data_IF_602629383397
#
_entry.id   IF_602629383397
#
_cell.length_a   1.000
_cell.length_b   1.000
_cell.length_c   1.000
_cell.angle_alpha   90.00
_cell.angle_beta   90.00
_cell.angle_gamma   90.00
#
_symmetry.space_group_name_H-M   'P 1'
#
loop_
_entity.id
_entity.type
_entity.pdbx_description
1 polymer ?
#
# COMPACT_ATOMS: atom_id res chain seq x y z
N UNK A 1 6.07 24.13 -6.05
CA UNK A 1 6.25 22.61 -5.93
C UNK A 1 6.65 21.79 -4.40
N UNK A 2 5.40 21.67 -5.04
CA UNK A 2 5.77 20.35 -3.53
C UNK A 2 5.61 18.95 -3.34
N UNK A 3 5.96 18.71 -2.43
CA UNK A 3 6.56 16.77 -2.40
C UNK A 3 6.06 16.37 -1.26
N UNK A 4 5.44 14.95 -1.49
CA UNK A 4 4.81 14.38 -0.42
C UNK A 4 5.57 12.84 -0.83
N UNK A 5 6.01 11.88 0.39
CA UNK A 5 6.37 10.84 0.56
C UNK A 5 5.25 9.94 1.51
N UNK A 6 4.97 8.98 1.08
CA UNK A 6 3.88 7.86 1.38
C UNK A 6 4.86 6.18 1.70
N UNK A 7 4.34 5.22 2.43
CA UNK A 7 4.97 3.99 2.24
C UNK A 7 3.90 3.11 1.71
N UNK A 8 3.65 1.93 0.96
CA UNK A 8 3.04 1.38 1.21
C UNK A 8 3.40 -0.27 1.27
N UNK A 9 2.39 -1.21 1.43
CA UNK A 9 2.79 -2.71 1.54
C UNK A 9 1.76 -3.41 1.03
N UNK A 10 2.89 -4.40 0.29
CA UNK A 10 2.19 -5.34 -0.78
C UNK A 10 1.73 -6.32 0.45
N UNK A 11 1.28 -6.67 1.13
CA UNK A 11 1.10 -7.47 2.12
C UNK A 11 -0.01 -8.84 1.89
N UNK A 12 1.05 -10.20 2.19
CA UNK A 12 0.50 -11.05 1.56
C UNK A 12 0.36 -12.22 3.22
N UNK A 13 -0.12 -13.33 3.02
CA UNK A 13 0.17 -14.64 3.53
C UNK A 13 0.16 -15.79 2.89
N UNK A 14 0.38 -16.83 3.46
CA UNK A 14 0.39 -18.04 2.95
C UNK A 14 -0.37 -19.16 3.99
N UNK A 15 -0.67 -19.79 2.86
CA UNK A 15 -1.98 -21.16 3.38
C UNK A 15 -1.68 -21.85 2.42
N UNK A 16 -0.66 -22.64 2.97
CA UNK A 16 0.09 -24.17 2.64
C UNK A 16 0.69 -24.08 1.01
N UNK A 17 0.61 -23.79 -0.05
CA UNK A 17 1.50 -23.57 -1.11
C UNK A 17 1.25 -22.46 -1.79
N UNK A 18 -0.36 -21.74 -1.51
CA UNK A 18 -0.65 -20.48 -1.73
C UNK A 18 -0.24 -19.26 -1.10
N UNK A 19 -0.07 -18.36 -2.02
CA UNK A 19 0.19 -17.09 -1.31
C UNK A 19 -1.40 -15.78 -2.07
N UNK A 20 -1.90 -15.42 -0.94
CA UNK A 20 -2.82 -14.66 -0.53
C UNK A 20 -2.87 -13.01 -0.63
N UNK A 21 -2.64 -11.94 -1.53
CA UNK A 21 -2.27 -10.53 -1.17
C UNK A 21 -3.79 -10.35 -0.67
N UNK A 22 -3.96 -8.85 0.00
CA UNK A 22 -4.58 -8.35 0.98
C UNK A 22 -4.79 -6.70 -0.02
N UNK A 23 -6.03 -6.63 -0.29
CA UNK A 23 -6.29 -5.60 -1.18
C UNK A 23 -7.06 -4.82 0.40
N UNK A 24 -7.40 -3.47 0.07
CA UNK A 24 -8.67 -2.80 0.65
C UNK A 24 -9.36 -1.72 -0.16
N UNK A 25 -10.30 -1.95 0.05
CA UNK A 25 -11.47 -1.25 -0.51
C UNK A 25 -12.08 0.01 0.06
N UNK A 26 -11.31 0.82 -0.27
CA UNK A 26 -11.46 2.77 -0.05
C UNK A 26 -12.64 2.83 -0.42
N UNK A 27 -13.29 4.28 0.58
CA UNK A 27 -14.68 4.64 0.57
C UNK A 27 -14.64 5.08 -0.79
N UNK A 28 -13.70 5.75 -1.26
CA UNK A 28 -13.40 6.77 -2.41
C UNK A 28 -13.98 5.34 -3.93
N UNK A 29 -13.71 4.47 -3.47
CA UNK A 29 -14.47 3.47 -4.74
C UNK A 29 -13.05 2.61 -5.03
N UNK A 30 -12.01 2.94 -4.99
CA UNK A 30 -10.87 2.03 -5.73
C UNK A 30 -10.52 0.97 -4.71
N UNK A 31 -9.75 -0.02 -4.94
CA UNK A 31 -8.74 -1.10 -4.79
C UNK A 31 -7.50 -1.08 -4.31
N UNK A 32 -6.41 -0.96 -3.43
CA UNK A 32 -4.93 -0.63 -3.38
C UNK A 32 -4.89 -1.26 -1.89
N UNK A 33 -3.27 -1.20 -2.32
CA UNK A 33 -2.72 -1.86 -0.54
C UNK A 33 -2.75 -0.57 0.08
N UNK A 34 -2.66 -1.25 1.52
CA UNK A 34 -2.38 -0.24 2.56
C UNK A 34 -1.40 0.08 2.41
N UNK A 35 -1.52 1.55 3.01
CA UNK A 35 -0.50 2.87 2.97
C UNK A 35 -0.42 4.22 3.30
N UNK A 36 0.65 5.06 3.54
CA UNK A 36 -0.13 5.86 4.37
C UNK A 36 1.54 7.19 4.45
N UNK A 37 1.25 8.17 4.64
CA UNK A 37 2.27 9.30 4.43
C UNK A 37 3.52 8.73 5.78
N UNK A 38 4.34 9.36 5.72
CA UNK A 38 5.32 9.57 6.52
C UNK A 38 5.32 10.73 7.44
N UNK A 39 5.46 10.42 8.98
CA UNK A 39 5.28 11.55 9.69
C UNK A 39 6.36 12.16 10.31
N UNK A 40 7.06 12.87 10.94
CA UNK A 40 8.36 13.79 10.76
C UNK A 40 8.69 12.75 11.94
N UNK A 41 10.36 12.74 12.00
CA UNK A 41 11.27 11.67 12.64
C UNK A 41 10.72 10.11 12.29
N UNK A 42 9.51 9.71 11.55
CA UNK A 42 9.68 8.28 11.09
C UNK A 42 10.82 7.61 10.08
N UNK A 43 11.16 6.39 10.37
CA UNK A 43 11.73 5.53 8.90
C UNK A 43 10.40 5.06 8.12
N UNK A 44 10.72 4.51 7.00
CA UNK A 44 9.94 3.92 6.02
C UNK A 44 9.15 2.49 6.90
N UNK A 45 9.80 1.78 7.55
CA UNK A 45 9.67 0.48 8.08
C UNK A 45 8.95 1.06 9.42
N UNK A 46 8.89 2.48 9.84
CA UNK A 46 8.69 2.52 11.10
C UNK A 46 6.74 3.12 10.60
N UNK A 47 7.09 4.35 9.32
CA UNK A 47 5.32 4.43 8.60
C UNK A 47 4.73 3.43 8.48
N UNK A 48 5.93 2.32 8.26
CA UNK A 48 4.60 1.10 6.90
C UNK A 48 4.10 0.15 8.28
N UNK A 49 4.47 0.05 9.24
CA UNK A 49 3.90 -0.84 10.63
C UNK A 49 2.99 0.00 11.03
N UNK A 50 2.75 1.04 11.50
CA UNK A 50 1.95 2.02 11.75
C UNK A 50 0.89 2.04 10.90
N UNK A 51 1.14 2.64 9.51
CA UNK A 51 -0.23 2.81 8.53
C UNK A 51 -1.03 1.07 8.42
N UNK A 52 0.13 -0.18 8.10
CA UNK A 52 -0.69 -1.52 8.57
C UNK A 52 -1.62 -1.45 9.57
N UNK A 53 -0.61 -1.39 10.72
CA UNK A 53 -1.80 -1.47 12.04
C UNK A 53 -3.04 -0.68 12.13
N UNK A 54 -2.82 0.65 11.87
CA UNK A 54 -3.84 1.86 11.54
C UNK A 54 -5.07 0.82 10.37
N UNK A 55 -4.86 0.50 9.51
CA UNK A 55 -5.52 0.16 8.66
C UNK A 55 -6.04 -0.94 8.66
N UNK A 56 -5.63 -1.61 9.13
CA UNK A 56 -5.93 -3.05 9.18
C UNK A 56 -6.33 -3.75 10.19
N UNK A 57 -5.28 -3.20 11.74
CA UNK A 57 -5.10 -3.91 12.92
C UNK A 57 -3.89 -5.50 12.80
N UNK A 58 -3.31 -5.10 11.60
CA UNK A 58 -1.97 -6.30 11.77
C UNK A 58 -0.74 -5.62 12.07
N UNK A 59 -0.28 -6.72 13.41
CA UNK A 59 0.58 -6.08 13.85
C UNK A 59 1.96 -7.25 14.19
N UNK A 60 1.94 -8.13 13.16
CA UNK A 60 3.30 -9.41 12.80
C UNK A 60 3.46 -9.36 11.63
N UNK A 61 3.26 -7.88 11.45
CA UNK A 61 4.23 -7.85 9.97
C UNK A 61 5.55 -8.24 9.96
N UNK A 62 5.95 -9.04 9.05
CA UNK A 62 7.42 -9.05 8.48
C UNK A 62 7.94 -8.47 7.10
N UNK A 63 8.33 -7.28 7.08
CA UNK A 63 8.60 -6.70 5.89
C UNK A 63 10.28 -7.72 5.27
N UNK A 64 10.16 -8.52 3.94
CA UNK A 64 10.72 -8.91 3.13
C UNK A 64 11.84 -8.19 3.19
N UNK A 65 12.73 -8.58 3.48
CA UNK A 65 14.07 -7.82 2.59
C UNK A 65 14.43 -8.11 0.91
N UNK A 66 14.93 -7.33 0.76
CA UNK A 66 15.55 -7.53 -1.11
C UNK A 66 13.80 -7.24 -1.91
N UNK A 67 13.14 -6.48 -1.39
CA UNK A 67 11.98 -5.79 -2.25
C UNK A 67 11.37 -4.40 -1.62
N UNK A 68 11.65 -3.26 -2.92
CA UNK A 68 11.49 -2.15 -2.36
C UNK A 68 11.29 -1.14 -3.65
N UNK A 69 10.28 -0.83 -4.17
CA UNK A 69 10.20 0.02 -5.35
C UNK A 69 9.51 1.25 -4.87
N UNK A 70 9.68 2.11 -6.14
CA UNK A 70 9.36 3.37 -6.10
C UNK A 70 8.47 3.89 -7.00
N UNK A 71 7.51 4.19 -6.58
CA UNK A 71 6.39 4.88 -7.86
C UNK A 71 6.15 6.64 -7.64
N UNK A 72 6.59 7.69 -8.83
CA UNK A 72 6.41 9.12 -8.89
C UNK A 72 5.73 8.93 -9.16
N UNK A 73 4.88 10.47 -8.99
CA UNK A 73 3.51 10.36 -10.21
C UNK A 73 3.14 12.44 -9.16
N UNK A 74 2.92 13.17 -10.37
CA UNK A 74 2.28 14.52 -9.58
C UNK A 74 0.67 14.79 -9.72
N UNK A 75 0.23 15.45 -9.30
CA UNK A 75 -1.22 16.20 -9.35
C UNK A 75 -1.44 17.38 -8.69
N UNK A 76 -2.41 17.78 -9.44
CA UNK A 76 -3.07 19.58 -8.77
C UNK A 76 -3.85 19.04 -7.77
N UNK A 77 -3.30 19.57 -6.73
CA UNK A 77 -4.40 20.15 -5.57
C UNK A 77 -5.98 20.16 -6.03
N UNK A 78 -7.15 19.79 -5.30
CA UNK A 78 -8.35 20.32 -6.07
C UNK A 78 -9.14 20.24 -4.22
N UNK A 79 -10.23 21.56 -4.39
CA UNK A 79 -11.14 21.53 -3.49
C UNK A 79 -10.40 21.93 -2.58
N UNK A 80 -10.60 21.15 -0.45
CA UNK A 80 -10.05 21.76 0.23
C UNK A 80 -8.52 21.67 0.07
N UNK A 81 -8.10 20.50 -0.41
CA UNK A 81 -6.78 20.28 -0.25
C UNK A 81 -6.29 22.01 -1.37
N UNK A 82 -6.37 22.26 -2.14
CA UNK A 82 -5.99 23.78 -2.81
C UNK A 82 -5.90 24.91 -1.72
N UNK A 83 -7.23 24.62 -1.21
CA UNK A 83 -6.98 25.70 0.14
C UNK A 83 -6.03 26.04 0.93
N UNK A 84 -5.76 24.69 1.27
CA UNK A 84 -4.67 24.40 2.26
C UNK A 84 -3.44 24.92 1.64
N UNK A 85 -3.30 24.02 0.63
CA UNK A 85 -1.63 24.41 -0.31
C UNK A 85 -1.77 25.67 -1.42
N UNK A 86 -2.52 26.53 -0.79
CA UNK A 86 -2.42 28.14 -1.92
C UNK A 86 -0.84 28.21 -2.29
N UNK A 87 -0.87 28.68 -3.52
CA UNK A 87 0.25 29.12 -4.32
C UNK A 87 0.85 27.81 -5.00
N UNK A 88 0.41 26.34 -5.01
CA UNK A 88 1.09 25.63 -5.22
C UNK A 88 0.10 24.65 -6.45
N UNK A 89 1.20 25.22 -7.60
CA UNK A 89 0.67 24.48 -8.83
C UNK A 89 0.26 22.99 -9.21
N UNK A 90 1.68 22.34 -8.88
CA UNK A 90 1.52 20.67 -8.88
C UNK A 90 2.30 20.25 -7.44
N UNK A 91 1.68 18.85 -6.69
CA UNK A 91 2.30 18.35 -6.05
C UNK A 91 2.77 17.12 -6.64
N UNK A 92 4.40 16.81 -6.42
CA UNK A 92 5.02 15.10 -6.31
C UNK A 92 4.68 14.75 -5.19
N UNK A 93 4.20 13.27 -5.94
CA UNK A 93 4.30 12.40 -4.78
C UNK A 93 4.99 10.84 -4.76
N UNK A 94 5.73 10.51 -4.14
CA UNK A 94 6.79 9.45 -4.03
C UNK A 94 5.99 8.41 -3.18
N UNK A 95 5.25 7.27 -3.73
CA UNK A 95 4.99 6.33 -2.71
C UNK A 95 6.13 4.96 -3.04
N UNK A 96 6.79 4.44 -1.73
CA UNK A 96 7.82 3.32 -1.38
C UNK A 96 7.37 2.25 -0.80
N UNK A 97 7.20 1.31 -1.70
CA UNK A 97 6.60 -0.19 -1.75
C UNK A 97 7.47 -1.19 -1.20
N UNK A 98 7.10 -1.75 -0.38
CA UNK A 98 7.89 -2.95 0.29
C UNK A 98 6.93 -4.19 0.06
N UNK A 99 7.15 -5.43 0.22
CA UNK A 99 6.37 -6.51 0.66
C UNK A 99 6.67 -7.33 2.21
N UNK A 100 5.69 -7.65 2.74
CA UNK A 100 5.11 -8.08 4.33
C UNK A 100 4.35 -9.06 4.23
N UNK A 101 5.34 -10.25 5.28
CA UNK A 101 3.76 -11.24 5.09
C UNK A 101 3.41 -11.07 6.77
N UNK A 102 2.19 -11.70 7.03
CA UNK A 102 1.60 -11.95 8.33
C UNK A 102 0.72 -13.00 8.33
N UNK A 103 1.21 -13.59 9.51
CA UNK A 103 0.18 -14.92 9.73
C UNK A 103 -1.55 -14.24 10.06
N UNK A 104 -2.07 -13.03 10.15
CA UNK A 104 -3.19 -12.78 10.99
C UNK A 104 -4.12 -13.13 9.36
N UNK A 105 -5.38 -13.10 9.54
CA UNK A 105 -6.58 -13.41 8.51
C UNK A 105 -7.30 -12.21 9.22
N UNK A 106 -7.49 -12.20 10.34
CA UNK A 106 -8.90 -11.47 10.37
C UNK A 106 -8.40 -9.65 10.46
N UNK A 107 -9.05 -8.85 9.70
CA UNK A 107 -8.53 -7.13 9.46
C UNK A 107 -9.73 -6.38 10.22
N UNK A 108 -9.19 -5.49 10.87
CA UNK A 108 -10.32 -4.91 11.69
C UNK A 108 -9.52 -3.06 10.81
N UNK A 109 -10.39 -2.89 10.09
CA UNK A 109 -10.74 -1.61 9.15
C UNK A 109 -10.80 -0.58 9.67
N UNK A 110 -10.29 0.36 8.87
CA UNK A 110 -10.00 2.05 10.03
C UNK A 110 -11.58 2.16 9.00
N UNK A 111 -12.10 3.46 9.38
CA UNK A 111 -13.29 4.38 8.65
C UNK A 111 -12.76 4.81 7.11
N UNK A 112 -11.86 4.55 6.66
CA UNK A 112 -11.34 5.24 5.34
C UNK A 112 -11.19 4.00 4.88
N UNK A 113 -11.97 2.76 4.98
CA UNK A 113 -12.40 1.62 4.42
C UNK A 113 -13.50 1.12 4.35
N UNK A 114 -13.85 0.30 3.56
CA UNK A 114 -15.83 0.01 3.37
C UNK A 114 -15.31 -1.50 3.20
N UNK A 115 -14.18 -2.39 2.86
CA UNK A 115 -13.96 -3.38 3.07
C UNK A 115 -12.53 -4.25 2.44
N UNK A 116 -11.97 -5.06 2.58
CA UNK A 116 -10.80 -6.06 2.41
C UNK A 116 -11.25 -7.36 1.78
N UNK A 117 -9.96 -7.91 0.69
CA UNK A 117 -10.24 -9.27 0.63
C UNK A 117 -8.72 -9.36 0.27
N UNK A 118 -8.65 -11.01 0.63
CA UNK A 118 -7.26 -11.41 0.90
C UNK A 118 -7.84 -12.56 -0.56
N UNK A 119 -6.69 -12.28 -1.53
CA UNK A 119 -6.68 -12.69 -3.55
C UNK A 119 -5.34 -13.50 -3.44
N UNK A 120 -5.85 -14.75 -4.14
CA UNK A 120 -4.58 -14.81 -5.45
C UNK A 120 -4.25 -13.88 -6.19
N UNK A 121 -2.87 -14.03 -6.87
CA UNK A 121 -2.55 -13.21 -7.81
C UNK A 121 -2.97 -13.19 -8.77
N UNK A 122 -3.98 -14.24 -9.63
CA UNK A 122 -4.76 -14.12 -10.65
C UNK A 122 -5.95 -13.06 -10.48
N UNK A 123 -6.39 -12.94 -9.04
CA UNK A 123 -7.82 -12.65 -9.24
C UNK A 123 -7.21 -11.16 -8.37
N UNK A 124 -6.11 -10.47 -7.60
CA UNK A 124 -5.81 -9.59 -6.98
C UNK A 124 -5.61 -8.95 -7.99
N UNK A 125 -4.49 -9.07 -9.55
CA UNK A 125 -3.85 -8.16 -10.28
C UNK A 125 -5.59 -7.80 -11.14
N UNK A 126 -6.39 -8.85 -11.23
CA UNK A 126 -7.65 -7.74 -11.86
C UNK A 126 -8.86 -6.91 -11.02
N UNK A 127 -7.98 -6.86 -10.04
CA UNK A 127 -9.35 -6.11 -8.75
C UNK A 127 -8.48 -4.57 -8.53
N UNK A 128 -7.14 -4.62 -8.32
CA UNK A 128 -6.37 -3.47 -8.23
C UNK A 128 -6.75 -2.76 -9.05
N UNK A 129 -7.02 -1.16 -8.98
CA UNK A 129 -8.01 -0.45 -9.88
C UNK A 129 -6.70 0.71 -10.61
N UNK A 130 -5.89 1.02 -10.13
CA UNK A 130 -4.51 1.27 -11.28
C UNK A 130 -3.91 0.91 -11.18
N UNK A 131 -3.22 1.39 -12.67
CA UNK A 131 -1.92 0.63 -13.56
C UNK A 131 -0.82 0.51 -12.80
N UNK A 132 -0.44 1.27 -11.80
CA UNK A 132 0.87 1.84 -10.97
C UNK A 132 0.53 0.27 -9.42
N UNK A 133 -0.31 0.26 -9.36
CA UNK A 133 -0.62 -0.64 -8.47
C UNK A 133 -0.42 -1.95 -8.74
N UNK A 134 -1.26 -2.24 -10.25
CA UNK A 134 -0.82 -3.66 -10.85
C UNK A 134 0.59 -4.01 -10.89
N UNK A 135 1.36 -3.30 -11.58
CA UNK A 135 2.61 -3.23 -11.59
C UNK A 135 3.73 -3.28 -10.70
N UNK A 136 3.20 -3.35 -8.94
CA UNK A 136 4.01 -3.15 -7.70
C UNK A 136 3.67 -4.42 -7.88
N UNK A 137 2.41 -5.00 -7.99
CA UNK A 137 1.94 -6.68 -7.06
C UNK A 137 2.58 -7.43 -8.51
N UNK A 138 2.43 -6.98 -9.59
CA UNK A 138 3.28 -8.09 -10.66
C UNK A 138 4.63 -8.61 -10.30
N UNK A 139 5.47 -7.25 -9.98
CA UNK A 139 7.33 -7.06 -9.88
C UNK A 139 6.81 -7.76 -8.26
N UNK A 140 6.10 -7.91 -6.84
CA UNK A 140 6.30 -8.25 -5.76
C UNK A 140 5.72 -10.13 -6.07
N UNK A 141 5.05 -10.68 -6.92
CA UNK A 141 4.43 -11.76 -7.27
C UNK A 141 5.90 -12.48 -7.66
N UNK A 142 6.48 -11.88 -8.83
CA UNK A 142 7.54 -12.37 -9.34
C UNK A 142 8.79 -12.75 -8.45
N UNK A 143 8.94 -11.14 -7.49
CA UNK A 143 10.25 -11.93 -6.52
C UNK A 143 9.56 -12.51 -5.07
N UNK A 144 8.36 -12.63 -4.80
CA UNK A 144 8.35 -13.96 -4.43
C UNK A 144 8.11 -15.78 -4.44
N UNK A 145 7.92 -15.57 -5.82
CA UNK A 145 8.20 -16.85 -6.40
C UNK A 145 10.07 -17.29 -6.51
N UNK A 146 10.93 -16.25 -7.03
CA UNK A 146 12.26 -16.08 -7.02
C UNK A 146 12.78 -16.95 -5.42
N UNK A 147 12.25 -16.54 -4.57
CA UNK A 147 12.41 -16.33 -3.20
C UNK A 147 11.92 -17.61 -2.45
N UNK A 148 12.54 -18.94 -2.58
CA UNK A 148 12.25 -19.97 -1.95
C UNK A 148 13.47 -20.54 -1.33
#
# INVERSE_FOLDING_TARGET
MSFEKSVGAVVFRKEEDEVFFLLLHYISGHWDFPKGHVEEGESEHETLRREVQEETGIRDLGIISGFKRNIFYSYRPGGKEREKKKGVAHIIKKVVYYAAETESVEIGLSHEHKGFEWLPYDEAIGRITHDNGKNILLKANIFLKKKK
#
